data_IF_520579894970
#
_entry.id   IF_520579894970
#
_cell.length_a   1.000
_cell.length_b   1.000
_cell.length_c   1.000
_cell.angle_alpha   90.00
_cell.angle_beta   90.00
_cell.angle_gamma   90.00
#
_symmetry.space_group_name_H-M   'P 1'
#
loop_
_entity.id
_entity.type
_entity.pdbx_description
1 polymer ?
#
# COMPACT_ATOMS: atom_id res chain seq x y z
N UNK A 1 57.28 -42.56 86.72
CA UNK A 1 58.44 -42.56 85.90
C UNK A 1 58.22 -41.27 84.82
N UNK A 2 58.25 -40.34 85.29
CA UNK A 2 59.08 -38.98 84.19
C UNK A 2 58.66 -39.59 82.85
N UNK A 3 58.24 -38.36 82.23
CA UNK A 3 58.70 -38.01 81.18
C UNK A 3 59.15 -36.55 80.74
N UNK A 4 59.95 -36.23 81.54
CA UNK A 4 59.77 -34.30 80.37
C UNK A 4 59.88 -34.30 79.24
N UNK A 5 58.87 -33.01 79.15
CA UNK A 5 58.87 -32.38 77.57
C UNK A 5 59.61 -30.96 78.13
N UNK A 6 60.46 -30.49 77.15
CA UNK A 6 60.91 -28.88 77.76
C UNK A 6 60.20 -28.07 77.06
N UNK A 7 59.65 -27.22 77.83
CA UNK A 7 58.78 -26.16 76.86
C UNK A 7 60.39 -25.15 76.26
N UNK A 8 60.11 -25.23 74.86
CA UNK A 8 61.10 -24.63 73.69
C UNK A 8 60.19 -23.32 74.38
N UNK A 9 60.66 -22.17 74.68
CA UNK A 9 60.30 -20.50 74.78
C UNK A 9 60.28 -20.07 73.49
N UNK A 10 59.06 -20.04 72.79
CA UNK A 10 59.22 -19.42 71.64
C UNK A 10 59.35 -17.60 72.13
N UNK A 11 60.20 -17.06 72.56
CA UNK A 11 60.56 -15.69 72.80
C UNK A 11 61.66 -15.36 72.45
N UNK A 12 61.96 -14.94 71.25
CA UNK A 12 63.28 -14.69 70.79
C UNK A 12 63.18 -14.96 69.02
N UNK A 13 62.13 -13.57 68.44
CA UNK A 13 62.09 -13.26 67.48
C UNK A 13 61.93 -12.00 66.85
N UNK A 14 60.91 -11.45 67.70
CA UNK A 14 59.99 -10.04 67.85
C UNK A 14 60.97 -8.75 67.67
N UNK A 15 62.42 -8.56 67.87
CA UNK A 15 63.49 -7.55 67.81
C UNK A 15 63.96 -7.13 66.35
N UNK A 16 63.70 -8.08 65.20
CA UNK A 16 64.37 -7.45 63.90
C UNK A 16 63.24 -7.13 63.44
N UNK A 17 61.52 -7.60 63.22
CA UNK A 17 60.90 -6.97 62.42
C UNK A 17 60.57 -5.87 62.73
N UNK A 18 60.88 -4.87 63.38
CA UNK A 18 60.27 -3.53 63.71
C UNK A 18 60.87 -2.16 63.30
N UNK A 19 62.51 -2.38 62.91
CA UNK A 19 63.50 -1.78 62.58
C UNK A 19 63.71 -1.46 60.78
N UNK A 20 62.94 -2.49 60.18
CA UNK A 20 62.96 -2.47 58.75
C UNK A 20 61.76 -1.65 58.76
N UNK A 21 60.15 -1.42 59.25
CA UNK A 21 59.30 -0.89 59.02
C UNK A 21 59.45 0.80 59.45
N UNK A 22 60.07 0.91 60.59
CA UNK A 22 60.16 2.36 61.08
C UNK A 22 61.37 2.59 59.92
N UNK A 23 62.24 2.18 59.17
CA UNK A 23 63.35 2.76 58.51
C UNK A 23 62.17 3.46 57.04
N UNK A 24 61.73 2.15 56.78
CA UNK A 24 60.69 2.34 55.90
C UNK A 24 59.96 3.78 55.47
N UNK A 25 59.30 3.57 56.85
CA UNK A 25 58.69 5.08 57.16
C UNK A 25 59.05 6.39 57.32
N UNK A 26 60.76 6.31 57.78
CA UNK A 26 61.52 7.59 57.68
C UNK A 26 62.12 7.77 56.40
N UNK A 27 62.18 7.02 55.54
CA UNK A 27 62.79 7.25 54.31
C UNK A 27 61.85 7.58 53.13
N UNK A 28 60.70 7.01 52.98
CA UNK A 28 59.98 7.39 51.99
C UNK A 28 59.64 9.00 52.35
N UNK A 29 59.88 9.91 53.58
CA UNK A 29 59.87 11.30 53.65
C UNK A 29 60.89 11.89 52.77
N UNK A 30 62.09 11.03 52.56
CA UNK A 30 63.54 12.10 51.69
C UNK A 30 63.40 11.64 50.54
N UNK A 31 63.30 12.43 49.49
CA UNK A 31 63.37 11.75 48.01
C UNK A 31 64.55 11.92 47.52
N UNK A 32 65.73 12.25 48.56
CA UNK A 32 66.93 11.50 47.99
C UNK A 32 67.08 10.59 47.98
N UNK A 33 66.55 9.34 48.93
CA UNK A 33 67.02 8.13 49.19
C UNK A 33 65.95 7.17 49.02
N UNK A 34 64.81 7.47 47.52
CA UNK A 34 63.87 6.48 47.06
C UNK A 34 64.45 5.18 46.83
N UNK A 35 65.62 4.89 46.70
CA UNK A 35 66.00 3.41 46.39
C UNK A 35 66.10 2.58 47.64
N UNK A 36 66.74 3.64 48.26
CA UNK A 36 66.88 2.91 49.75
C UNK A 36 65.60 2.78 50.55
N UNK A 37 64.60 3.66 50.60
CA UNK A 37 63.32 3.58 50.47
C UNK A 37 62.81 2.32 49.91
N UNK A 38 62.67 1.85 48.84
CA UNK A 38 62.27 1.03 48.33
C UNK A 38 62.43 -0.37 49.36
N UNK A 39 64.03 -0.43 48.98
CA UNK A 39 64.32 -1.60 49.63
C UNK A 39 63.87 -1.90 51.14
N UNK A 40 63.86 -1.30 51.49
CA UNK A 40 63.27 -1.53 52.97
C UNK A 40 61.92 -1.76 53.23
N UNK A 41 60.97 -0.76 52.33
CA UNK A 41 59.93 -1.38 52.45
C UNK A 41 59.90 -2.32 51.84
N UNK A 42 60.25 -2.99 50.71
CA UNK A 42 59.86 -4.16 49.89
C UNK A 42 60.30 -5.15 51.09
N UNK A 43 61.69 -5.29 51.74
CA UNK A 43 61.98 -6.11 53.17
C UNK A 43 61.05 -6.20 54.38
N UNK A 44 60.21 -5.04 55.02
CA UNK A 44 59.60 -5.03 55.79
C UNK A 44 58.11 -5.30 55.15
N UNK A 45 57.78 -5.51 54.36
CA UNK A 45 56.07 -5.77 53.94
C UNK A 45 56.35 -7.37 53.27
N UNK A 46 56.99 -7.88 53.05
CA UNK A 46 57.68 -9.06 52.70
C UNK A 46 57.53 -10.15 54.09
N UNK A 47 57.97 -8.88 55.48
CA UNK A 47 57.78 -9.73 56.64
C UNK A 47 56.29 -9.32 57.63
N UNK A 48 55.32 -8.85 56.55
CA UNK A 48 53.78 -8.43 57.05
C UNK A 48 53.53 -7.75 57.26
N UNK A 49 54.33 -6.67 57.68
CA UNK A 49 53.96 -5.33 58.10
C UNK A 49 52.78 -4.49 56.98
N UNK A 50 51.77 -4.14 57.83
CA UNK A 50 50.75 -3.33 56.90
C UNK A 50 50.63 -2.64 56.49
N UNK A 51 51.41 -1.57 57.40
CA UNK A 51 51.75 -0.28 56.57
C UNK A 51 53.01 -0.23 55.88
N UNK A 52 54.40 -1.20 56.29
CA UNK A 52 55.12 -1.30 54.76
C UNK A 52 54.76 -1.75 53.59
N UNK A 53 53.80 -2.77 53.59
CA UNK A 53 52.75 -3.19 52.32
C UNK A 53 52.23 -2.06 51.88
N UNK A 54 51.67 -1.25 52.70
CA UNK A 54 50.79 0.06 51.66
C UNK A 54 51.70 0.80 51.39
N UNK A 55 52.88 1.45 51.96
CA UNK A 55 53.61 2.23 51.79
C UNK A 55 54.72 1.70 50.47
N UNK A 56 54.66 0.60 50.69
CA UNK A 56 56.08 -0.11 49.00
C UNK A 56 54.69 -0.29 48.03
N UNK A 57 53.70 -0.63 48.01
CA UNK A 57 52.47 -0.90 47.04
C UNK A 57 52.35 0.91 46.51
N UNK A 58 53.15 1.73 46.96
CA UNK A 58 52.99 3.30 46.56
C UNK A 58 53.62 3.85 45.70
N UNK A 59 55.04 3.02 46.19
CA UNK A 59 56.38 3.06 45.24
C UNK A 59 55.63 2.00 43.88
N UNK A 60 55.19 0.83 44.11
CA UNK A 60 55.08 0.40 43.16
C UNK A 60 53.94 1.13 42.30
N UNK A 61 53.01 1.67 42.73
CA UNK A 61 52.54 2.32 41.73
C UNK A 61 53.10 3.72 40.77
N UNK A 62 54.02 3.92 41.83
CA UNK A 62 55.03 5.01 40.63
C UNK A 62 55.82 4.69 39.43
N UNK A 63 56.30 3.01 39.84
CA UNK A 63 57.11 2.54 39.05
C UNK A 63 55.96 1.72 37.87
N UNK A 64 54.70 2.39 38.04
CA UNK A 64 53.85 1.68 36.96
C UNK A 64 53.52 0.03 37.03
N UNK A 65 54.22 -0.40 38.65
CA UNK A 65 53.80 -1.43 38.81
C UNK A 65 52.25 -1.85 39.07
N UNK A 66 51.66 -1.50 39.03
CA UNK A 66 50.19 -1.43 39.76
C UNK A 66 49.35 -2.64 39.52
N UNK A 67 49.59 -3.57 39.22
CA UNK A 67 49.34 -5.32 39.49
C UNK A 67 49.60 -5.74 40.52
N UNK A 68 50.88 -5.56 40.54
CA UNK A 68 51.54 -5.88 41.69
C UNK A 68 51.31 -4.98 43.10
N UNK A 69 51.10 -3.54 43.12
CA UNK A 69 50.86 -2.64 43.79
C UNK A 69 49.44 -3.51 44.38
N UNK A 70 48.52 -3.70 43.45
CA UNK A 70 47.42 -4.15 43.97
C UNK A 70 47.23 -5.34 44.97
N UNK A 71 48.25 -6.24 44.89
CA UNK A 71 48.68 -7.43 45.60
C UNK A 71 49.15 -7.10 47.60
N UNK A 72 50.04 -6.06 47.28
CA UNK A 72 50.18 -5.63 48.57
C UNK A 72 49.58 -4.65 49.55
N UNK A 73 48.46 -3.71 48.88
CA UNK A 73 47.65 -3.11 49.34
C UNK A 73 46.13 -4.22 49.72
N UNK A 74 46.01 -5.47 48.71
CA UNK A 74 45.36 -6.21 49.26
C UNK A 74 45.56 -7.10 50.74
N UNK A 75 46.77 -7.17 50.74
CA UNK A 75 47.90 -8.09 51.70
C UNK A 75 47.34 -6.70 52.91
N UNK A 76 47.87 -5.54 53.05
CA UNK A 76 47.74 -4.58 53.75
C UNK A 76 46.11 -4.26 54.14
N UNK A 77 45.15 -4.54 53.25
CA UNK A 77 43.91 -4.24 53.59
C UNK A 77 43.50 -5.36 54.33
N UNK A 78 43.52 -6.81 54.29
CA UNK A 78 43.17 -7.28 54.84
C UNK A 78 43.26 -7.39 56.31
N UNK A 79 44.55 -6.59 56.65
CA UNK A 79 45.45 -6.06 58.26
C UNK A 79 44.38 -5.55 58.40
N UNK A 80 43.77 -4.49 57.84
CA UNK A 80 42.65 -3.51 58.05
C UNK A 80 43.28 -2.07 58.25
N UNK A 81 44.36 -1.90 57.24
CA UNK A 81 44.85 -0.94 56.93
C UNK A 81 43.92 0.39 56.53
N UNK A 82 43.34 1.47 56.93
CA UNK A 82 42.77 1.98 56.34
C UNK A 82 43.07 2.67 54.96
N UNK A 83 44.14 3.17 54.72
CA UNK A 83 44.92 4.02 53.42
C UNK A 83 44.76 3.02 52.55
N UNK A 84 45.26 1.53 53.04
CA UNK A 84 45.10 0.92 51.81
C UNK A 84 44.22 0.62 51.42
N UNK A 85 42.90 0.21 52.05
CA UNK A 85 41.62 0.31 51.69
C UNK A 85 41.47 1.02 51.08
N UNK A 86 41.35 2.30 51.15
CA UNK A 86 41.11 3.64 50.69
C UNK A 86 41.87 3.56 49.11
N UNK A 87 43.09 3.30 49.21
CA UNK A 87 44.08 3.21 47.76
C UNK A 87 43.46 2.21 46.88
N UNK A 88 42.93 0.74 47.24
CA UNK A 88 42.57 -0.16 46.63
C UNK A 88 40.89 0.31 45.87
N UNK A 89 39.75 1.18 47.03
CA UNK A 89 38.75 1.73 46.66
C UNK A 89 39.24 2.99 45.42
N UNK A 90 39.99 3.93 44.88
CA UNK A 90 40.55 4.36 44.09
C UNK A 90 40.97 3.58 42.58
N UNK A 91 42.16 2.60 43.07
CA UNK A 91 42.41 1.39 41.89
C UNK A 91 41.46 0.61 41.16
N UNK A 92 39.93 0.48 41.99
CA UNK A 92 38.67 -0.26 41.45
C UNK A 92 38.27 0.46 40.72
N UNK A 93 38.14 1.88 41.29
CA UNK A 93 37.43 2.94 40.52
C UNK A 93 37.75 3.02 38.81
N UNK A 94 38.91 3.50 38.79
CA UNK A 94 39.88 3.77 37.60
C UNK A 94 40.43 2.52 36.70
N UNK A 95 40.72 1.31 37.25
CA UNK A 95 41.07 0.12 36.77
C UNK A 95 42.66 -0.05 36.24
N UNK A 96 43.12 0.58 37.54
CA UNK A 96 44.87 0.39 37.36
C UNK A 96 45.39 -0.38 38.01
N UNK A 97 45.87 -1.65 37.25
CA UNK A 97 46.39 -3.17 38.13
C UNK A 97 45.48 -3.83 38.61
N UNK A 98 43.87 -3.50 37.99
CA UNK A 98 42.71 -4.59 38.30
C UNK A 98 41.66 -4.13 37.12
N UNK A 99 41.02 -4.82 37.53
CA UNK A 99 39.72 -4.79 36.28
C UNK A 99 38.27 -3.65 37.07
N UNK A 100 38.21 -2.64 36.53
CA UNK A 100 37.25 -1.47 37.03
C UNK A 100 36.39 -2.09 37.49
N UNK A 101 36.09 -1.31 38.61
CA UNK A 101 34.94 -2.30 39.32
C UNK A 101 34.07 -0.99 40.32
N UNK A 102 33.20 -0.60 39.96
CA UNK A 102 32.57 0.79 41.01
C UNK A 102 32.18 0.44 41.87
N UNK A 103 31.66 -0.83 42.70
CA UNK A 103 30.85 -1.27 43.36
C UNK A 103 31.61 -2.14 44.66
N UNK A 104 33.15 -2.50 43.77
CA UNK A 104 33.76 -2.80 45.12
C UNK A 104 34.82 -1.81 45.29
N UNK A 105 34.85 -0.50 44.48
CA UNK A 105 35.24 0.59 45.00
C UNK A 105 34.74 0.97 46.31
N UNK A 106 33.34 1.14 45.96
CA UNK A 106 32.53 1.38 47.37
C UNK A 106 32.50 0.72 48.64
N UNK A 107 32.74 -0.50 48.31
CA UNK A 107 32.98 -1.46 48.96
C UNK A 107 34.33 -1.31 49.94
N UNK A 108 35.25 -0.54 49.45
CA UNK A 108 36.61 -0.55 49.94
C UNK A 108 36.88 0.92 50.69
N UNK A 109 36.31 1.52 49.96
CA UNK A 109 35.57 3.43 50.65
C UNK A 109 35.01 3.19 51.76
N UNK A 110 34.15 2.04 51.69
CA UNK A 110 33.03 1.87 53.05
C UNK A 110 33.92 1.35 54.06
N UNK A 111 34.66 0.36 53.97
CA UNK A 111 35.52 -0.19 54.70
C UNK A 111 36.74 0.75 55.38
N UNK A 112 37.28 1.43 54.64
CA UNK A 112 38.32 3.29 54.72
C UNK A 112 37.38 4.07 55.73
N UNK A 113 36.34 4.16 55.30
CA UNK A 113 35.63 5.25 55.97
C UNK A 113 35.43 4.57 57.46
N UNK A 114 34.66 3.89 57.69
CA UNK A 114 34.29 3.00 58.95
C UNK A 114 35.54 2.77 60.16
N UNK A 115 37.12 3.16 59.19
CA UNK A 115 38.59 3.26 60.07
C UNK A 115 38.62 4.58 60.01
N UNK A 116 38.11 5.67 59.66
CA UNK A 116 38.18 7.37 60.04
C UNK A 116 39.07 7.46 59.33
N UNK A 117 39.30 7.02 58.08
CA UNK A 117 39.86 7.51 56.93
C UNK A 117 38.87 8.59 56.01
N UNK A 118 39.18 9.87 56.17
CA UNK A 118 38.30 10.81 55.94
C UNK A 118 38.10 10.62 54.44
N UNK A 119 39.09 10.66 53.19
CA UNK A 119 39.03 10.47 52.03
C UNK A 119 38.63 9.89 51.36
N UNK A 120 37.95 8.73 52.14
CA UNK A 120 37.28 7.77 51.60
C UNK A 120 35.73 7.65 51.87
N UNK A 121 35.36 8.52 53.21
CA UNK A 121 33.84 8.69 53.33
C UNK A 121 33.73 10.00 52.96
N UNK A 122 34.79 10.56 52.32
CA UNK A 122 34.05 11.92 51.23
C UNK A 122 33.92 11.35 49.81
N UNK A 123 34.72 10.21 49.19
CA UNK A 123 34.08 9.56 47.75
C UNK A 123 33.39 8.92 48.16
N UNK A 124 33.11 7.99 48.70
CA UNK A 124 31.56 7.56 49.29
C UNK A 124 30.56 7.96 49.16
N UNK A 125 30.68 9.66 49.80
CA UNK A 125 29.19 10.19 50.23
C UNK A 125 28.92 10.79 48.60
N UNK A 126 30.22 11.15 47.51
CA UNK A 126 30.24 11.70 46.09
C UNK A 126 29.77 10.71 45.48
N UNK A 127 29.96 9.40 45.66
CA UNK A 127 29.81 8.41 44.82
C UNK A 127 28.03 8.03 45.39
N UNK A 128 27.83 8.15 46.46
CA UNK A 128 26.05 7.62 46.64
C UNK A 128 25.31 8.74 46.46
N UNK A 129 25.83 10.00 46.33
CA UNK A 129 25.09 11.11 45.62
C UNK A 129 25.09 11.19 44.32
N UNK A 130 25.67 10.54 43.46
CA UNK A 130 25.76 10.41 41.72
C UNK A 130 25.00 9.35 41.38
N UNK A 131 24.63 8.53 42.26
CA UNK A 131 24.02 7.25 42.07
C UNK A 131 22.29 7.41 42.78
N UNK A 132 22.06 8.42 43.82
CA UNK A 132 20.63 9.01 43.66
C UNK A 132 20.36 9.91 42.53
N UNK A 133 21.19 10.72 42.32
CA UNK A 133 20.92 11.92 40.85
C UNK A 133 20.44 11.11 39.66
N UNK A 134 21.43 10.01 39.52
CA UNK A 134 21.67 9.07 38.51
C UNK A 134 20.14 8.14 38.18
N UNK A 135 19.66 7.52 39.77
CA UNK A 135 18.72 7.19 40.01
C UNK A 135 17.47 8.20 39.43
N UNK A 136 16.96 9.45 40.42
CA UNK A 136 15.79 9.82 39.84
C UNK A 136 15.91 10.98 38.26
N UNK A 137 17.38 11.17 37.76
CA UNK A 137 16.75 11.00 36.37
C UNK A 137 16.47 10.15 35.63
N UNK A 138 17.00 8.56 35.88
CA UNK A 138 16.69 7.65 35.44
C UNK A 138 14.66 7.31 35.32
N UNK A 139 14.50 7.59 36.51
CA UNK A 139 13.05 7.27 36.91
C UNK A 139 12.32 8.63 36.21
N UNK A 140 12.97 9.93 36.09
CA UNK A 140 12.31 11.20 35.33
C UNK A 140 12.23 10.84 33.75
N UNK A 141 12.90 10.23 33.23
CA UNK A 141 13.19 9.51 32.20
C UNK A 141 12.65 8.34 31.40
N UNK A 142 12.01 7.56 32.48
CA UNK A 142 10.87 6.76 32.46
C UNK A 142 9.66 7.24 32.60
N UNK A 143 9.14 8.10 33.23
CA UNK A 143 7.91 8.72 33.23
C UNK A 143 7.53 9.45 31.97
N UNK A 144 8.62 10.47 31.48
CA UNK A 144 8.49 10.62 30.33
C UNK A 144 8.46 9.89 28.89
N UNK A 145 8.76 8.85 28.83
CA UNK A 145 9.15 7.77 27.79
C UNK A 145 7.39 7.56 27.90
N UNK A 146 6.94 7.03 29.26
CA UNK A 146 5.61 6.35 29.25
C UNK A 146 4.59 7.48 28.89
N UNK A 147 5.01 8.73 29.41
CA UNK A 147 3.76 9.66 28.61
C UNK A 147 3.69 9.70 27.51
N UNK A 148 5.17 9.78 26.45
CA UNK A 148 5.27 9.76 25.00
C UNK A 148 4.71 8.74 24.43
N UNK A 149 5.06 7.53 25.33
CA UNK A 149 3.76 6.28 24.60
C UNK A 149 2.53 6.47 24.56
N UNK A 150 1.80 6.64 25.79
CA UNK A 150 0.57 6.86 25.71
C UNK A 150 -0.06 8.45 25.09
N UNK A 151 0.93 9.10 24.98
CA UNK A 151 0.47 10.19 23.98
C UNK A 151 0.29 9.77 22.71
N UNK A 152 1.64 9.41 22.04
CA UNK A 152 0.94 8.31 20.64
C UNK A 152 0.19 7.79 20.72
N UNK A 153 -0.02 6.41 21.94
CA UNK A 153 -1.44 5.69 21.44
C UNK A 153 -2.11 6.35 21.74
N UNK A 154 -2.69 7.13 22.08
CA UNK A 154 -3.78 8.19 21.98
C UNK A 154 -3.87 9.08 20.94
N UNK A 155 -2.82 9.41 19.63
CA UNK A 155 -2.45 9.72 18.85
C UNK A 155 -3.35 8.84 17.77
N UNK A 156 -2.70 7.89 17.79
CA UNK A 156 -3.05 6.57 17.18
C UNK A 156 -4.80 6.68 17.07
N UNK A 157 -4.94 6.36 18.04
CA UNK A 157 -6.49 6.16 18.34
C UNK A 157 -7.52 6.76 17.66
N UNK A 158 -7.31 8.52 18.10
CA UNK A 158 -7.85 9.21 17.46
C UNK A 158 -7.91 9.37 15.84
N UNK A 159 -6.73 8.83 15.12
CA UNK A 159 -6.59 8.93 13.47
C UNK A 159 -7.19 7.91 12.74
N UNK A 160 -7.42 7.22 14.39
CA UNK A 160 -8.49 5.54 13.74
C UNK A 160 -10.11 6.09 13.59
N UNK A 161 -10.04 6.92 15.03
CA UNK A 161 -11.64 7.11 15.06
C UNK A 161 -12.06 8.14 13.47
N UNK A 162 -11.32 9.02 13.25
CA UNK A 162 -11.49 9.97 12.07
C UNK A 162 -11.47 9.32 10.83
N UNK A 163 -10.67 7.90 10.71
CA UNK A 163 -10.93 7.21 9.34
C UNK A 163 -11.77 6.50 9.29
N UNK A 164 -12.36 6.02 10.84
CA UNK A 164 -13.77 5.10 10.86
C UNK A 164 -15.15 6.48 10.07
N UNK A 165 -14.74 7.56 10.73
CA UNK A 165 -15.95 8.59 10.79
C UNK A 165 -16.18 9.10 9.00
N UNK A 166 -14.99 8.91 8.66
CA UNK A 166 -14.48 9.52 7.00
C UNK A 166 -15.24 8.00 6.32
N UNK A 167 -14.91 6.72 6.67
CA UNK A 167 -15.43 5.91 6.10
C UNK A 167 -17.12 5.65 5.95
N UNK A 168 -17.49 5.99 7.36
CA UNK A 168 -19.05 6.08 7.57
C UNK A 168 -19.82 7.12 6.66
N UNK A 169 -18.95 8.03 6.45
CA UNK A 169 -19.32 9.09 5.73
C UNK A 169 -19.54 9.28 4.39
N UNK A 170 -18.66 8.29 3.79
CA UNK A 170 -18.43 7.78 2.30
C UNK A 170 -19.26 7.17 1.88
N UNK A 171 -19.29 5.83 3.08
CA UNK A 171 -20.36 4.95 2.66
C UNK A 171 -21.94 5.36 2.97
N UNK A 172 -22.33 6.43 3.43
CA UNK A 172 -23.64 7.20 3.81
C UNK A 172 -23.70 7.44 2.67
N UNK A 173 -22.61 8.56 2.01
CA UNK A 173 -23.25 9.24 0.74
C UNK A 173 -23.26 7.99 0.00
N UNK A 174 -22.53 7.50 -0.92
CA UNK A 174 -22.48 6.35 -1.55
C UNK A 174 -23.76 5.64 -1.42
N UNK A 175 -24.07 5.03 -0.72
CA UNK A 175 -25.91 4.71 0.24
C UNK A 175 -27.22 5.45 -0.52
N UNK A 176 -26.44 7.05 -0.32
CA UNK A 176 -27.63 8.08 -0.40
C UNK A 176 -27.63 7.99 -2.06
N UNK A 177 -26.49 8.07 -2.62
CA UNK A 177 -26.59 8.24 -4.14
C UNK A 177 -27.27 7.06 -4.64
N UNK A 178 -27.06 5.96 -4.77
CA UNK A 178 -27.13 4.56 -5.02
C UNK A 178 -29.00 4.61 -4.94
N UNK A 179 -29.37 5.35 -3.74
CA UNK A 179 -30.71 5.27 -3.46
C UNK A 179 -31.47 6.62 -4.63
N UNK A 180 -30.93 7.68 -4.52
CA UNK A 180 -31.33 8.76 -5.56
C UNK A 180 -31.02 8.42 -6.99
N UNK A 181 -30.03 7.68 -7.51
CA UNK A 181 -29.79 6.81 -8.87
C UNK A 181 -31.00 5.42 -9.00
N UNK A 182 -31.75 5.00 -8.36
CA UNK A 182 -32.73 3.70 -8.30
C UNK A 182 -34.06 4.80 -8.24
N UNK A 183 -34.00 5.86 -7.69
CA UNK A 183 -35.27 6.43 -7.78
C UNK A 183 -35.74 7.09 -8.90
N UNK A 184 -34.76 7.70 -9.21
CA UNK A 184 -34.60 8.40 -10.89
C UNK A 184 -34.78 7.25 -11.62
N UNK A 185 -34.21 6.25 -11.64
CA UNK A 185 -34.41 5.03 -12.82
C UNK A 185 -36.02 4.66 -12.57
N UNK A 186 -35.99 4.47 -11.47
CA UNK A 186 -37.57 4.30 -11.44
C UNK A 186 -39.08 5.06 -12.05
N UNK A 187 -38.54 6.69 -12.18
CA UNK A 187 -39.56 7.59 -12.43
C UNK A 187 -38.81 7.43 -13.87
N UNK A 188 -37.73 7.55 -14.34
CA UNK A 188 -37.39 7.40 -15.81
C UNK A 188 -38.16 5.99 -16.20
N UNK A 189 -38.66 5.04 -16.09
CA UNK A 189 -39.17 4.11 -16.61
C UNK A 189 -40.78 4.01 -16.68
N UNK A 190 -41.31 4.68 -15.52
CA UNK A 190 -42.75 5.18 -15.41
C UNK A 190 -43.30 6.08 -16.63
N UNK A 191 -42.15 7.21 -16.59
CA UNK A 191 -42.57 8.07 -17.82
C UNK A 191 -42.34 7.64 -19.29
N UNK A 192 -41.39 6.30 -19.05
CA UNK A 192 -41.38 6.12 -20.26
C UNK A 192 -42.61 5.30 -20.84
N UNK A 193 -43.27 4.22 -19.94
CA UNK A 193 -44.57 3.53 -19.96
C UNK A 193 -45.54 4.40 -20.00
N UNK A 194 -45.29 5.21 -19.35
CA UNK A 194 -46.74 6.52 -19.49
C UNK A 194 -46.80 7.14 -21.28
N UNK A 195 -45.40 7.30 -21.75
CA UNK A 195 -45.55 7.55 -22.92
C UNK A 195 -45.79 6.63 -24.41
N UNK A 196 -45.41 5.42 -23.60
CA UNK A 196 -46.21 4.36 -24.37
C UNK A 196 -47.24 4.17 -24.58
N UNK A 197 -48.04 4.48 -23.59
CA UNK A 197 -49.26 4.08 -23.28
C UNK A 197 -49.93 5.47 -23.71
N UNK A 198 -49.65 6.41 -24.05
CA UNK A 198 -49.92 7.72 -24.87
C UNK A 198 -49.76 7.45 -26.15
N UNK A 199 -48.53 7.28 -26.89
CA UNK A 199 -48.28 6.53 -28.07
C UNK A 199 -49.64 5.63 -29.01
N UNK A 200 -49.50 3.98 -27.99
CA UNK A 200 -50.17 3.74 -28.85
C UNK A 200 -51.91 4.22 -28.61
N UNK A 201 -52.55 4.89 -27.72
CA UNK A 201 -53.49 5.46 -27.85
C UNK A 201 -53.79 6.20 -28.97
N UNK A 202 -52.95 6.73 -28.99
CA UNK A 202 -52.50 8.14 -30.29
C UNK A 202 -52.78 7.16 -31.85
N UNK A 203 -52.06 6.13 -31.45
CA UNK A 203 -51.92 4.99 -33.03
C UNK A 203 -53.27 4.43 -33.12
N UNK A 204 -53.72 3.89 -32.11
CA UNK A 204 -55.27 3.46 -32.36
C UNK A 204 -56.44 4.25 -32.68
N UNK A 205 -56.41 5.68 -32.51
CA UNK A 205 -56.84 6.87 -32.57
C UNK A 205 -56.78 7.03 -34.51
N UNK A 206 -55.76 7.26 -34.44
CA UNK A 206 -55.15 7.39 -35.77
C UNK A 206 -55.58 6.40 -36.85
N UNK A 207 -55.55 4.97 -36.61
CA UNK A 207 -55.99 3.83 -37.41
C UNK A 207 -57.98 3.46 -37.17
N UNK A 208 -57.94 3.99 -36.17
CA UNK A 208 -59.97 4.00 -36.24
C UNK A 208 -60.16 5.03 -37.45
N UNK A 209 -59.34 6.07 -37.50
CA UNK A 209 -59.82 7.41 -38.50
C UNK A 209 -59.12 6.82 -39.91
N UNK A 210 -58.09 6.25 -39.97
CA UNK A 210 -57.69 5.41 -41.59
C UNK A 210 -58.51 4.24 -41.60
N UNK A 211 -59.22 3.50 -40.89
CA UNK A 211 -60.17 2.94 -41.23
C UNK A 211 -61.63 3.31 -41.79
N UNK A 212 -62.00 4.54 -40.72
CA UNK A 212 -63.47 5.17 -41.28
C UNK A 212 -62.81 6.17 -42.52
N UNK A 213 -62.01 6.20 -42.96
CA UNK A 213 -61.88 6.61 -44.03
C UNK A 213 -61.39 5.52 -45.19
N UNK A 214 -60.84 4.44 -45.12
CA UNK A 214 -60.50 3.10 -45.87
C UNK A 214 -62.25 2.65 -45.73
N UNK A 215 -63.08 2.55 -44.90
CA UNK A 215 -64.66 2.46 -45.29
C UNK A 215 -65.35 3.42 -46.42
N UNK A 216 -64.85 4.98 -45.87
CA UNK A 216 -65.38 5.48 -47.14
C UNK A 216 -65.01 5.38 -48.85
N UNK A 217 -63.64 4.94 -48.49
CA UNK A 217 -63.19 4.82 -49.97
C UNK A 217 -63.48 3.59 -50.51
N UNK A 218 -63.57 2.51 -49.65
CA UNK A 218 -64.03 1.13 -50.04
C UNK A 218 -65.69 1.02 -50.81
N UNK A 219 -66.19 2.00 -50.26
CA UNK A 219 -67.54 2.30 -51.23
C UNK A 219 -67.38 3.13 -52.43
N UNK A 220 -66.50 3.40 -52.47
CA UNK A 220 -65.99 3.95 -53.98
C UNK A 220 -64.94 3.20 -54.60
N UNK A 221 -64.40 1.86 -54.15
CA UNK A 221 -62.96 1.38 -54.64
C UNK A 221 -63.42 -0.22 -55.20
N UNK A 222 -64.82 -0.67 -55.52
CA UNK A 222 -65.21 -1.68 -55.78
C UNK A 222 -65.04 -1.57 -57.40
N UNK A 223 -64.16 -0.88 -57.59
CA UNK A 223 -63.84 -0.65 -58.78
C UNK A 223 -62.56 -0.21 -59.46
N UNK A 224 -61.46 -1.38 -59.25
CA UNK A 224 -59.96 -1.31 -59.84
C UNK A 224 -59.00 -1.89 -59.26
N UNK A 225 -59.41 -3.29 -59.75
CA UNK A 225 -57.45 -3.97 -59.70
C UNK A 225 -56.66 -3.49 -60.02
N UNK A 226 -55.68 -3.07 -59.61
CA UNK A 226 -54.58 -2.23 -59.94
C UNK A 226 -53.01 -2.98 -59.52
N UNK A 227 -52.44 -4.07 -60.28
CA UNK A 227 -51.26 -4.45 -59.90
C UNK A 227 -50.00 -3.67 -59.45
N UNK A 228 -49.61 -3.95 -58.44
CA UNK A 228 -48.21 -3.48 -58.17
C UNK A 228 -47.18 -3.70 -59.49
N UNK A 229 -46.33 -2.69 -59.81
CA UNK A 229 -45.17 -2.54 -60.57
C UNK A 229 -44.21 -3.68 -60.33
N UNK A 230 -44.08 -4.19 -61.00
CA UNK A 230 -42.67 -5.21 -60.92
C UNK A 230 -41.44 -5.16 -61.74
N UNK A 231 -40.26 -4.86 -60.92
CA UNK A 231 -39.12 -4.62 -61.86
C UNK A 231 -38.38 -5.85 -62.24
N UNK A 232 -37.93 -5.85 -63.40
CA UNK A 232 -36.99 -7.14 -64.03
C UNK A 232 -36.09 -6.64 -62.80
N UNK A 233 -35.97 -8.04 -62.50
CA UNK A 233 -34.92 -8.67 -61.51
C UNK A 233 -33.59 -9.25 -61.89
N UNK A 234 -33.78 -9.32 -62.68
CA UNK A 234 -31.98 -10.09 -63.69
C UNK A 234 -31.34 -9.45 -63.64
N UNK A 235 -31.27 -8.30 -62.75
CA UNK A 235 -29.91 -7.10 -62.49
C UNK A 235 -29.64 -7.21 -61.32
N UNK A 236 -30.27 -7.86 -60.47
CA UNK A 236 -30.43 -7.27 -58.84
C UNK A 236 -29.45 -8.56 -58.54
N UNK A 237 -28.21 -7.92 -57.52
CA UNK A 237 -28.03 -9.51 -56.66
C UNK A 237 -28.97 -9.33 -55.58
N UNK A 238 -29.28 -10.33 -54.72
CA UNK A 238 -30.29 -10.50 -54.01
C UNK A 238 -29.43 -11.07 -52.42
N UNK A 239 -29.83 -10.80 -51.31
CA UNK A 239 -29.30 -10.94 -50.17
C UNK A 239 -30.07 -11.35 -49.02
N UNK A 240 -30.80 -12.67 -48.42
CA UNK A 240 -31.66 -13.08 -47.60
C UNK A 240 -33.53 -12.98 -48.31
N UNK A 241 -33.04 -12.94 -49.79
CA UNK A 241 -34.60 -13.27 -50.37
C UNK A 241 -34.54 -11.07 -50.53
N UNK A 242 -34.28 -10.49 -50.32
CA UNK A 242 -34.26 -8.75 -50.64
C UNK A 242 -32.95 -8.38 -51.43
N UNK A 243 -33.51 -7.33 -52.32
CA UNK A 243 -32.65 -6.45 -53.20
C UNK A 243 -32.66 -4.97 -52.48
N UNK A 244 -31.53 -4.38 -52.66
CA UNK A 244 -31.76 -3.03 -52.81
C UNK A 244 -32.16 -2.47 -54.16
N UNK A 245 -32.84 -1.43 -54.27
CA UNK A 245 -33.51 -0.95 -55.89
C UNK A 245 -33.49 0.79 -55.11
N UNK A 246 -32.74 1.75 -56.28
CA UNK A 246 -32.68 3.14 -56.34
C UNK A 246 -33.91 3.67 -57.13
N UNK A 247 -34.87 5.16 -56.08
CA UNK A 247 -35.88 5.07 -56.99
C UNK A 247 -35.51 6.65 -55.98
N UNK A 248 -35.55 7.93 -57.57
CA UNK A 248 -35.29 9.61 -57.05
C UNK A 248 -34.31 9.41 -55.66
N UNK A 249 -33.21 8.92 -56.22
CA UNK A 249 -31.92 8.97 -55.34
C UNK A 249 -32.58 9.00 -54.19
N UNK A 250 -33.27 7.79 -53.69
CA UNK A 250 -33.31 7.29 -52.60
C UNK A 250 -33.50 5.71 -52.61
N UNK A 251 -33.06 4.79 -51.60
CA UNK A 251 -32.84 3.59 -51.78
C UNK A 251 -34.27 2.70 -51.16
N UNK A 252 -34.81 1.79 -51.77
CA UNK A 252 -35.74 0.85 -50.99
C UNK A 252 -35.13 -0.47 -51.25
N UNK A 253 -36.08 -1.52 -50.88
CA UNK A 253 -35.62 -2.83 -50.96
C UNK A 253 -36.58 -3.55 -51.78
N UNK A 254 -36.51 -4.58 -52.86
CA UNK A 254 -37.91 -5.36 -53.51
C UNK A 254 -37.29 -6.65 -53.05
N UNK A 255 -38.52 -7.95 -53.50
CA UNK A 255 -38.41 -9.24 -53.08
C UNK A 255 -37.72 -10.05 -54.55
N UNK A 256 -37.87 -10.77 -54.76
CA UNK A 256 -37.28 -11.66 -55.59
C UNK A 256 -37.84 -11.98 -56.83
N UNK A 257 -39.34 -11.68 -56.43
CA UNK A 257 -40.47 -11.07 -57.45
C UNK A 257 -40.80 -9.96 -58.41
N UNK A 258 -39.76 -9.03 -57.62
CA UNK A 258 -39.42 -7.36 -57.96
C UNK A 258 -40.71 -6.59 -57.48
N UNK A 259 -41.16 -7.05 -56.66
CA UNK A 259 -42.35 -6.48 -55.25
C UNK A 259 -41.59 -5.27 -54.50
N UNK A 260 -41.75 -4.49 -54.35
CA UNK A 260 -41.42 -3.35 -53.16
C UNK A 260 -41.58 -3.77 -52.02
N UNK A 261 -41.06 -4.31 -51.15
CA UNK A 261 -40.97 -4.52 -49.84
C UNK A 261 -40.69 -3.25 -49.01
N UNK A 262 -39.91 -3.07 -49.41
CA UNK A 262 -39.61 -1.46 -48.35
C UNK A 262 -39.44 -0.52 -49.35
N UNK A 263 -40.20 0.77 -49.30
CA UNK A 263 -40.28 1.88 -50.39
C UNK A 263 -38.92 2.27 -50.19
N UNK A 264 -38.00 3.34 -51.41
CA UNK A 264 -37.35 3.89 -51.80
C UNK A 264 -37.23 5.03 -50.84
N UNK A 265 -36.54 5.31 -49.41
CA UNK A 265 -36.96 6.32 -48.38
C UNK A 265 -35.16 6.67 -47.78
N UNK A 266 -34.74 5.71 -48.06
CA UNK A 266 -33.32 5.71 -47.49
C UNK A 266 -32.40 6.41 -48.51
N UNK A 267 -31.35 7.17 -47.58
CA UNK A 267 -30.58 8.18 -48.80
C UNK A 267 -29.05 6.87 -48.92
N UNK A 268 -28.62 5.63 -48.23
CA UNK A 268 -28.01 4.83 -48.50
C UNK A 268 -28.63 3.91 -47.81
N UNK A 269 -28.11 2.80 -48.39
CA UNK A 269 -28.71 1.10 -47.73
C UNK A 269 -27.44 0.35 -47.69
N UNK A 270 -27.35 -0.80 -46.73
CA UNK A 270 -26.21 -2.23 -46.84
C UNK A 270 -27.07 -3.06 -47.53
N UNK A 271 -27.23 -3.93 -47.53
CA UNK A 271 -27.68 -5.26 -47.49
C UNK A 271 -27.93 -6.07 -46.52
N UNK A 272 -29.00 -6.39 -46.69
CA UNK A 272 -29.63 -7.60 -45.45
C UNK A 272 -28.23 -8.50 -44.84
N UNK A 273 -28.20 -8.86 -43.67
CA UNK A 273 -27.80 -9.67 -42.97
C UNK A 273 -28.17 -10.40 -41.77
N UNK A 274 -28.48 -11.54 -41.96
CA UNK A 274 -29.18 -11.84 -40.57
C UNK A 274 -30.42 -11.24 -39.90
N UNK A 275 -31.37 -10.75 -40.82
CA UNK A 275 -32.59 -10.06 -40.81
C UNK A 275 -32.39 -9.12 -40.75
N UNK A 276 -31.44 -8.04 -40.93
CA UNK A 276 -31.28 -6.56 -40.38
C UNK A 276 -30.23 -5.94 -41.50
N UNK A 277 -30.66 -4.81 -42.26
CA UNK A 277 -29.88 -4.47 -42.78
C UNK A 277 -29.57 -2.50 -42.20
N UNK A 278 -28.28 -2.20 -42.30
CA UNK A 278 -28.11 -0.86 -41.84
C UNK A 278 -28.27 -0.08 -43.07
N UNK A 279 -29.41 1.27 -42.75
CA UNK A 279 -29.24 2.50 -43.73
C UNK A 279 -29.94 3.77 -43.12
N UNK A 280 -29.08 4.67 -43.95
CA UNK A 280 -28.75 5.93 -43.69
C UNK A 280 -29.97 6.94 -43.77
N UNK A 281 -30.17 7.49 -42.57
CA UNK A 281 -31.31 8.14 -42.52
C UNK A 281 -31.18 9.41 -43.10
N UNK A 282 -32.53 10.28 -43.34
CA UNK A 282 -32.50 12.04 -43.62
C UNK A 282 -31.59 12.78 -43.12
N UNK A 283 -30.86 12.40 -41.98
CA UNK A 283 -29.96 12.73 -41.23
C UNK A 283 -28.34 12.67 -41.57
N UNK A 284 -28.40 11.61 -42.62
CA UNK A 284 -26.63 11.29 -43.00
C UNK A 284 -26.49 10.47 -41.72
N UNK A 285 -26.65 9.92 -40.57
CA UNK A 285 -26.53 9.07 -39.71
C UNK A 285 -26.87 7.60 -40.16
N UNK A 286 -26.45 6.55 -39.51
CA UNK A 286 -26.60 5.08 -39.82
C UNK A 286 -27.61 4.77 -38.65
N UNK A 287 -28.62 3.91 -39.06
CA UNK A 287 -29.45 3.19 -38.31
C UNK A 287 -29.62 1.90 -38.41
N UNK A 288 -30.79 1.10 -38.12
CA UNK A 288 -30.96 -0.48 -38.82
C UNK A 288 -32.56 -0.47 -38.66
N UNK A 289 -32.71 -1.37 -39.75
CA UNK A 289 -34.19 -1.39 -40.13
C UNK A 289 -34.35 -3.04 -40.24
N UNK A 290 -35.22 -4.07 -39.70
CA UNK A 290 -35.92 -5.16 -39.78
C UNK A 290 -36.61 -5.05 -41.50
N UNK A 291 -36.65 -6.55 -41.92
CA UNK A 291 -37.09 -7.25 -43.43
C UNK A 291 -38.44 -6.54 -43.66
N UNK A 292 -39.31 -5.35 -42.70
CA UNK A 292 -40.77 -5.04 -43.24
C UNK A 292 -40.38 -3.37 -43.48
N UNK A 293 -39.32 -2.73 -43.02
CA UNK A 293 -38.49 -1.69 -43.14
C UNK A 293 -38.82 -0.75 -41.42
N UNK A 294 -39.24 -1.27 -40.63
CA UNK A 294 -39.60 -0.92 -39.50
C UNK A 294 -37.90 -0.57 -38.53
N UNK A 295 -37.64 0.29 -37.85
CA UNK A 295 -36.36 0.95 -37.15
C UNK A 295 -36.33 -0.36 -36.34
N UNK A 296 -35.35 -0.84 -36.00
CA UNK A 296 -34.57 -1.76 -34.53
C UNK A 296 -33.82 -0.60 -34.02
N UNK A 297 -33.18 0.29 -34.69
CA UNK A 297 -32.22 1.45 -34.47
C UNK A 297 -32.11 2.65 -35.08
N UNK A 298 -32.90 3.73 -34.37
CA UNK A 298 -32.68 4.51 -35.13
C UNK A 298 -31.60 5.33 -35.79
N UNK A 299 -31.66 6.33 -37.03
CA UNK A 299 -30.16 6.49 -37.38
C UNK A 299 -29.29 7.56 -36.29
N UNK A 300 -28.07 6.86 -35.73
CA UNK A 300 -27.86 7.50 -34.91
C UNK A 300 -25.87 7.41 -34.61
N UNK A 301 -25.73 6.43 -35.78
CA UNK A 301 -24.15 6.14 -35.73
C UNK A 301 -23.61 7.11 -37.13
N UNK A 302 -22.45 7.15 -36.77
CA UNK A 302 -22.10 8.34 -37.74
C UNK A 302 -20.97 6.79 -38.75
N UNK A 303 -20.72 5.65 -38.62
CA UNK A 303 -20.10 4.44 -39.37
C UNK A 303 -20.98 3.38 -38.71
N UNK A 304 -21.25 2.72 -40.11
CA UNK A 304 -22.49 1.52 -39.23
C UNK A 304 -21.59 0.16 -40.42
N UNK A 305 -21.88 -1.19 -39.61
CA UNK A 305 -21.25 -2.70 -40.19
C UNK A 305 -22.65 -3.12 -40.49
N UNK A 306 -22.45 -4.06 -41.41
CA UNK A 306 -23.35 -5.23 -41.19
C UNK A 306 -23.28 -6.07 -39.83
N UNK A 307 -24.87 -6.67 -39.58
CA UNK A 307 -24.09 -8.21 -38.63
C UNK A 307 -23.64 -8.88 -38.98
N UNK A 308 -22.96 -9.62 -38.12
CA UNK A 308 -22.38 -10.59 -38.26
C UNK A 308 -21.79 -11.03 -36.77
N UNK A 309 -22.10 -12.57 -36.99
CA UNK A 309 -22.26 -13.17 -35.54
C UNK A 309 -23.06 -12.58 -34.81
N UNK A 310 -24.16 -12.49 -34.93
CA UNK A 310 -25.15 -11.48 -34.13
C UNK A 310 -24.32 -10.27 -33.49
N UNK A 311 -23.99 -9.65 -33.83
CA UNK A 311 -23.35 -7.83 -33.69
C UNK A 311 -22.94 -7.47 -35.05
N UNK A 312 -22.97 -5.98 -34.80
CA UNK A 312 -22.63 -5.35 -35.59
C UNK A 312 -21.75 -4.10 -35.32
N UNK A 313 -20.52 -4.04 -35.59
CA UNK A 313 -20.04 -2.83 -35.38
C UNK A 313 -20.14 -1.68 -35.62
N UNK A 314 -20.35 -0.66 -34.99
CA UNK A 314 -20.94 0.64 -34.81
C UNK A 314 -19.82 2.18 -34.54
N UNK A 315 -19.89 2.97 -35.17
CA UNK A 315 -18.94 4.43 -34.41
C UNK A 315 -19.36 5.39 -34.30
N UNK A 316 -19.52 5.72 -32.86
CA UNK A 316 -19.75 6.35 -31.98
C UNK A 316 -19.49 7.76 -31.68
N UNK A 317 -19.90 9.15 -31.49
CA UNK A 317 -19.78 10.36 -30.95
C UNK A 317 -18.64 11.35 -31.97
N UNK A 318 -18.20 10.87 -33.36
CA UNK A 318 -17.10 11.40 -34.02
C UNK A 318 -18.54 11.97 -35.33
N UNK A 319 -17.30 12.01 -36.64
CA UNK A 319 -17.78 12.56 -37.82
C UNK A 319 -17.40 11.70 -38.95
N UNK A 320 -17.89 11.77 -40.29
CA UNK A 320 -17.67 11.43 -41.40
C UNK A 320 -16.75 12.40 -42.13
N UNK A 321 -15.21 12.52 -42.81
CA UNK A 321 -14.66 13.35 -43.29
C UNK A 321 -14.67 13.32 -44.17
N UNK A 322 -14.42 13.94 -45.50
CA UNK A 322 -14.20 13.99 -46.73
C UNK A 322 -13.85 13.10 -47.91
N UNK A 323 -13.36 12.20 -47.12
CA UNK A 323 -12.49 10.68 -47.65
C UNK A 323 -13.40 9.65 -47.31
N UNK A 324 -14.10 10.25 -46.43
CA UNK A 324 -15.30 8.45 -45.81
C UNK A 324 -15.08 8.03 -45.14
N UNK A 325 -13.77 8.69 -44.46
CA UNK A 325 -13.19 7.66 -42.89
C UNK A 325 -14.31 8.71 -41.95
N UNK A 326 -14.40 7.78 -40.86
CA UNK A 326 -14.98 7.88 -39.11
C UNK A 326 -14.03 8.14 -38.60
N UNK A 327 -14.28 9.72 -37.81
CA UNK A 327 -13.47 10.38 -36.90
C UNK A 327 -13.25 10.76 -35.95
N UNK A 328 -12.55 10.87 -34.61
CA UNK A 328 -13.16 11.80 -33.59
C UNK A 328 -14.00 10.70 -32.81
N UNK A 329 -14.24 9.52 -33.20
CA UNK A 329 -15.24 8.75 -32.33
C UNK A 329 -14.61 7.78 -32.04
N UNK A 330 -15.16 6.54 -31.30
CA UNK A 330 -15.02 5.22 -31.08
C UNK A 330 -16.02 4.06 -31.56
N UNK A 331 -15.29 2.94 -31.40
CA UNK A 331 -16.17 1.56 -32.20
C UNK A 331 -16.54 1.08 -30.89
N UNK A 332 -18.00 0.77 -31.04
CA UNK A 332 -18.35 -0.65 -30.37
C UNK A 332 -19.57 -1.45 -31.20
N UNK A 333 -19.90 -2.33 -30.24
CA UNK A 333 -20.43 -3.32 -31.25
C UNK A 333 -22.36 -3.11 -30.19
N UNK A 334 -23.19 -3.10 -31.16
CA UNK A 334 -24.28 -3.76 -30.63
C UNK A 334 -25.04 -4.90 -31.16
N UNK A 335 -26.18 -5.53 -30.11
CA UNK A 335 -26.75 -6.90 -30.83
C UNK A 335 -28.29 -6.28 -31.50
N UNK A 336 -28.78 -7.41 -31.69
CA UNK A 336 -29.88 -7.30 -32.93
C UNK A 336 -30.88 -6.61 -32.31
N UNK A 337 -31.21 -6.49 -30.90
CA UNK A 337 -31.76 -5.57 -30.39
C UNK A 337 -31.81 -4.17 -30.45
N UNK A 338 -30.41 -3.69 -30.90
CA UNK A 338 -29.76 -2.11 -30.86
C UNK A 338 -29.24 -1.66 -29.21
N UNK A 339 -28.74 -2.84 -28.50
CA UNK A 339 -28.52 -2.78 -27.21
C UNK A 339 -27.17 -2.74 -27.47
N UNK A 340 -26.12 -2.24 -27.07
CA UNK A 340 -24.80 -2.29 -26.58
C UNK A 340 -24.26 -3.59 -25.97
N UNK A 341 -23.74 -4.83 -26.89
CA UNK A 341 -23.03 -5.56 -26.60
C UNK A 341 -21.53 -5.41 -25.82
N UNK A 342 -20.91 -4.40 -26.45
CA UNK A 342 -19.56 -3.94 -25.91
C UNK A 342 -20.01 -2.64 -26.12
N UNK A 343 -19.21 -1.76 -25.00
CA UNK A 343 -19.34 -0.20 -25.37
C UNK A 343 -18.52 0.69 -26.54
N UNK A 344 -18.50 1.91 -27.08
CA UNK A 344 -17.88 2.47 -28.27
C UNK A 344 -16.64 2.97 -27.01
N UNK A 345 -15.39 1.83 -27.47
CA UNK A 345 -14.46 2.10 -26.55
C UNK A 345 -12.87 2.24 -27.36
N UNK A 346 -13.66 1.45 -28.45
CA UNK A 346 -11.96 0.97 -29.58
C UNK A 346 -11.53 2.33 -30.60
N UNK A 347 -10.73 2.54 -30.68
CA UNK A 347 -10.04 3.19 -31.69
C UNK A 347 -10.53 2.98 -33.32
N UNK A 348 -10.14 1.38 -33.37
CA UNK A 348 -10.15 0.52 -34.78
C UNK A 348 -11.12 -0.70 -34.30
N UNK A 349 -11.91 -1.23 -34.87
CA UNK A 349 -12.82 -2.13 -34.86
C UNK A 349 -13.18 -3.06 -36.42
N UNK A 350 -12.79 -4.20 -36.47
CA UNK A 350 -12.94 -5.33 -37.47
C UNK A 350 -14.61 -6.03 -37.34
N UNK A 351 -15.17 -6.43 -38.63
CA UNK A 351 -16.56 -7.02 -38.14
C UNK A 351 -15.93 -8.95 -37.81
N UNK A 352 -16.97 -9.01 -36.69
CA UNK A 352 -16.68 -10.62 -36.51
C UNK A 352 -16.61 -11.61 -37.27
N UNK A 353 -15.63 -12.48 -37.01
CA UNK A 353 -15.58 -13.94 -38.05
C UNK A 353 -15.18 -14.78 -37.22
N UNK A 354 -15.84 -15.98 -37.93
CA UNK A 354 -15.29 -17.58 -37.37
C UNK A 354 -14.12 -18.06 -37.87
N UNK A 355 -13.25 -17.92 -37.05
CA UNK A 355 -11.97 -18.99 -37.57
C UNK A 355 -11.90 -20.23 -37.60
N UNK A 356 -10.85 -21.20 -38.33
CA UNK A 356 -10.72 -22.45 -38.60
C UNK A 356 -11.11 -22.89 -37.50
N UNK A 357 -11.01 -22.96 -36.45
CA UNK A 357 -11.43 -23.85 -35.39
C UNK A 357 -12.93 -23.60 -34.86
N UNK A 358 -13.23 -22.93 -35.56
CA UNK A 358 -14.87 -22.05 -34.94
C UNK A 358 -14.63 -21.23 -33.95
N UNK A 359 -13.84 -20.53 -33.71
CA UNK A 359 -14.01 -19.39 -32.71
C UNK A 359 -14.39 -18.45 -33.19
N UNK A 360 -15.62 -17.42 -32.90
CA UNK A 360 -15.85 -16.01 -32.89
C UNK A 360 -15.12 -14.91 -32.63
N UNK A 361 -14.56 -13.81 -33.50
CA UNK A 361 -13.78 -13.05 -32.80
C UNK A 361 -13.36 -11.77 -33.56
N UNK A 362 -12.92 -10.86 -33.71
CA UNK A 362 -12.53 -9.61 -34.28
C UNK A 362 -11.36 -8.44 -33.57
N UNK A 363 -10.82 -8.77 -34.23
CA UNK A 363 -9.25 -7.63 -34.29
C UNK A 363 -9.78 -6.38 -33.98
N UNK A 364 -9.50 -5.67 -32.73
CA UNK A 364 -9.87 -4.65 -32.30
C UNK A 364 -8.38 -3.47 -31.78
N UNK A 365 -8.14 -2.32 -32.31
CA UNK A 365 -7.27 -1.22 -31.61
C UNK A 365 -7.89 -0.59 -30.09
N UNK A 366 -7.35 -0.40 -28.96
CA UNK A 366 -7.57 0.28 -27.87
C UNK A 366 -6.40 0.36 -27.80
N UNK A 367 -6.12 2.32 -27.20
CA UNK A 367 -4.90 2.30 -26.72
C UNK A 367 -3.10 2.32 -27.48
N UNK A 368 -3.65 2.34 -29.02
CA UNK A 368 -2.58 2.25 -30.02
C UNK A 368 -1.94 0.72 -29.75
N UNK A 369 -2.61 -0.38 -28.97
CA UNK A 369 -2.67 -1.84 -29.25
C UNK A 369 -3.80 -2.55 -29.36
N UNK A 370 -3.15 -3.54 -30.56
CA UNK A 370 -4.20 -4.21 -31.66
C UNK A 370 -3.91 -5.37 -30.77
N UNK A 371 -5.35 -6.11 -30.29
CA UNK A 371 -5.65 -7.66 -30.24
C UNK A 371 -6.70 -8.16 -30.49
N UNK A 372 -6.81 -9.28 -30.27
CA UNK A 372 -8.62 -10.04 -30.89
C UNK A 372 -9.59 -10.30 -29.39
N UNK A 373 -10.48 -9.69 -29.74
CA UNK A 373 -11.45 -10.30 -29.20
C UNK A 373 -12.88 -11.35 -29.25
N UNK A 374 -13.37 -11.78 -27.93
CA UNK A 374 -15.12 -12.27 -27.99
C UNK A 374 -15.84 -11.40 -28.28
N UNK A 375 -17.04 -12.25 -28.78
CA UNK A 375 -18.38 -11.35 -28.51
C UNK A 375 -18.67 -10.64 -27.27
N UNK A 376 -18.06 -10.68 -26.25
CA UNK A 376 -18.20 -10.40 -24.67
C UNK A 376 -17.11 -9.14 -24.55
N UNK A 377 -16.40 -8.85 -25.71
CA UNK A 377 -15.17 -7.88 -25.20
C UNK A 377 -14.09 -8.42 -24.50
N UNK A 378 -13.77 -9.90 -24.55
CA UNK A 378 -12.92 -10.01 -23.34
C UNK A 378 -11.63 -10.44 -24.82
N UNK A 379 -10.31 -10.00 -24.15
CA UNK A 379 -9.37 -10.47 -24.90
C UNK A 379 -8.78 -12.23 -24.97
N UNK A 380 -8.82 -12.36 -26.07
CA UNK A 380 -8.28 -13.60 -26.47
C UNK A 380 -6.28 -14.09 -26.82
#
# INVERSE_FOLDING_TARGET
MKRLFPFLSLLGLTACFDDSAKECESLIKDSSKKNLAYSMCEKAANEGNANAQYLYAQLLIEKDQAKQAVSYLEKSANQGNPQALYQLGELFLIGKGVEKNPAKSKYYWQQSCNKGEQKACANLFESEQADKEAQAKAKQAEQARQKAEEEARLAKEREQQARQKELAEREAKQKAEKARLEAERKAFEQQKQAEQARLAEQRKALQAEQNQANQTNQTSYESSTATQPTFDVTQFTFYEGLAKFEQNGKVGFIDTNGRIVIPAQFSRAGRFSEGIANVQGSNGLWGYVNRSGNWIVDPLFVCSARFMQGVAGVYWGGYQNSAGQCVGGKWGFINKAGNWAIDPIFDEAQGFSKDTKGRIKTKVTYQGETFYIDRSGNRL
#
